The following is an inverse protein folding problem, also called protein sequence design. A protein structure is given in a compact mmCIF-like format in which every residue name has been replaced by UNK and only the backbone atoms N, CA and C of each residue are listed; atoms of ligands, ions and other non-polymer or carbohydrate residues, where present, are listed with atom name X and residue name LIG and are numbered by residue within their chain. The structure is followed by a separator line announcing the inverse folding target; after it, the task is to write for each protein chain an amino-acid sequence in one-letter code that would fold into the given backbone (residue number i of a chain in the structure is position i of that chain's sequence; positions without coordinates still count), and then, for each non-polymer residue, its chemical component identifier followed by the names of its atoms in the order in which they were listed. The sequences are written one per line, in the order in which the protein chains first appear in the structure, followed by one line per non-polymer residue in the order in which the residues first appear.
data_IF_634179694808
#
_entry.id   IF_634179694808
#
_cell.length_a   1.000
_cell.length_b   1.000
_cell.length_c   1.000
_cell.angle_alpha   90.00
_cell.angle_beta   90.00
_cell.angle_gamma   90.00
#
_symmetry.space_group_name_H-M   'P 1'
#
loop_
_entity.id
_entity.type
_entity.pdbx_description
1 polymer ?
#
# COMPACT_ATOMS: atom_id res chain seq x y z
N UNK A 1 25.46 -8.86 -0.57
CA UNK A 1 24.97 -9.73 -0.86
C UNK A 1 23.93 -9.69 -2.13
N UNK A 2 22.86 -9.43 -1.92
CA UNK A 2 21.42 -9.06 -2.90
C UNK A 2 21.93 -8.56 -4.34
N UNK A 3 23.07 -7.20 -3.44
CA UNK A 3 23.65 -5.94 -4.58
C UNK A 3 24.59 -7.14 -5.30
N UNK A 4 25.05 -7.51 -4.61
CA UNK A 4 26.85 -8.64 -5.90
C UNK A 4 25.81 -9.52 -6.37
N UNK A 5 24.94 -9.64 -6.24
CA UNK A 5 24.22 -11.01 -7.56
C UNK A 5 23.91 -10.30 -8.52
N UNK A 6 23.51 -9.28 -8.53
CA UNK A 6 22.64 -8.45 -9.38
C UNK A 6 23.69 -8.03 -10.39
N UNK A 7 24.93 -7.30 -9.89
CA UNK A 7 25.46 -6.95 -10.91
C UNK A 7 26.46 -8.22 -11.74
N UNK A 8 26.81 -9.38 -10.90
CA UNK A 8 27.50 -10.31 -11.70
C UNK A 8 26.15 -11.02 -12.55
N UNK A 9 25.08 -11.36 -12.29
CA UNK A 9 24.15 -11.44 -13.76
C UNK A 9 24.03 -10.64 -14.49
N UNK A 10 24.35 -8.90 -14.64
CA UNK A 10 24.50 -7.89 -15.63
C UNK A 10 25.77 -8.16 -16.03
N UNK A 11 26.79 -8.07 -15.70
CA UNK A 11 28.20 -8.18 -16.29
C UNK A 11 27.90 -9.26 -17.30
N UNK A 12 27.29 -10.72 -17.11
CA UNK A 12 27.11 -11.89 -17.87
C UNK A 12 26.39 -11.59 -18.82
N UNK A 13 25.46 -10.16 -19.46
CA UNK A 13 24.77 -10.13 -20.28
C UNK A 13 23.48 -10.40 -20.24
N UNK A 14 23.09 -10.37 -18.96
CA UNK A 14 21.73 -10.82 -18.63
C UNK A 14 20.73 -9.73 -17.68
N UNK A 15 19.42 -9.66 -18.43
CA UNK A 15 18.56 -8.38 -17.82
C UNK A 15 17.82 -8.84 -16.64
N UNK A 16 18.44 -7.88 -15.45
CA UNK A 16 18.00 -8.59 -14.51
C UNK A 16 16.52 -7.56 -14.22
N UNK A 17 15.61 -8.04 -13.62
CA UNK A 17 14.59 -7.26 -13.14
C UNK A 17 14.26 -7.38 -11.56
N UNK A 18 14.40 -5.78 -10.82
CA UNK A 18 14.27 -5.75 -9.82
C UNK A 18 12.19 -5.63 -9.02
N UNK A 19 11.87 -6.64 -8.95
CA UNK A 19 10.23 -5.80 -8.78
C UNK A 19 10.38 -5.75 -7.06
N UNK A 20 9.42 -4.23 -7.53
CA UNK A 20 9.08 -4.11 -6.15
C UNK A 20 7.65 -3.67 -5.84
N UNK A 21 7.20 -3.85 -4.44
CA UNK A 21 5.50 -3.67 -4.39
C UNK A 21 4.93 -2.22 -4.15
N UNK A 22 5.42 -1.66 -5.44
CA UNK A 22 5.00 -0.36 -5.04
C UNK A 22 6.01 0.82 -5.66
N UNK A 23 5.78 1.89 -5.94
CA UNK A 23 6.90 2.77 -6.20
C UNK A 23 8.10 2.58 -5.04
N UNK A 24 9.10 2.27 -6.24
CA UNK A 24 10.48 2.14 -5.75
C UNK A 24 11.25 3.47 -5.07
N UNK A 25 11.12 4.53 -5.24
CA UNK A 25 11.74 5.50 -5.18
C UNK A 25 11.08 5.88 -3.75
N UNK A 26 9.50 5.68 -3.74
CA UNK A 26 8.96 6.16 -2.16
C UNK A 26 9.06 4.97 -1.13
N UNK A 27 9.76 5.57 -0.20
CA UNK A 27 10.45 4.57 1.35
C UNK A 27 11.01 3.09 0.43
N UNK A 28 10.93 2.68 -0.87
CA UNK A 28 11.51 1.98 -1.65
C UNK A 28 12.71 1.13 -1.89
N UNK A 29 13.68 2.13 -1.16
CA UNK A 29 15.24 2.10 -1.21
C UNK A 29 15.62 1.61 -2.77
N UNK A 30 15.18 2.61 -3.60
CA UNK A 30 15.44 2.60 -5.21
C UNK A 30 16.37 3.46 -5.22
N UNK A 31 16.53 4.50 -4.76
CA UNK A 31 18.08 5.57 -4.98
C UNK A 31 18.73 4.85 -4.82
N UNK A 32 19.37 4.28 -3.51
CA UNK A 32 20.52 3.45 -3.08
C UNK A 32 20.48 2.26 -3.95
N UNK A 33 19.88 1.65 -4.52
CA UNK A 33 19.82 0.58 -5.11
C UNK A 33 20.89 1.01 -6.73
N UNK A 34 20.41 2.16 -7.15
CA UNK A 34 20.63 2.76 -8.33
C UNK A 34 21.95 3.18 -8.49
N UNK A 35 22.27 4.06 -7.13
CA UNK A 35 23.75 4.59 -6.76
C UNK A 35 25.04 3.44 -6.76
N UNK A 36 24.08 2.34 -6.54
CA UNK A 36 25.12 0.88 -6.14
C UNK A 36 25.19 0.33 -7.93
N UNK A 37 24.26 0.46 -8.80
CA UNK A 37 24.54 -0.24 -10.18
C UNK A 37 25.42 0.62 -10.64
N UNK A 38 25.23 2.40 -10.90
CA UNK A 38 25.84 3.20 -11.50
C UNK A 38 27.53 3.16 -11.25
N UNK A 39 27.65 3.03 -9.76
CA UNK A 39 29.03 2.55 -9.27
C UNK A 39 30.53 1.48 -9.97
N UNK A 40 28.86 0.49 -10.24
CA UNK A 40 29.80 -0.03 -11.35
C UNK A 40 29.22 -0.97 -12.77
N UNK A 41 29.25 0.23 -12.85
CA UNK A 41 29.08 0.95 -14.79
C UNK A 41 27.75 -0.02 -15.14
N UNK A 42 26.72 -0.14 -14.62
CA UNK A 42 25.74 -0.98 -15.06
C UNK A 42 24.67 -0.24 -15.45
N UNK A 43 24.35 -0.29 -16.41
CA UNK A 43 22.99 0.85 -17.04
C UNK A 43 21.63 0.58 -16.54
N UNK A 44 20.61 0.97 -16.20
CA UNK A 44 19.77 0.69 -15.58
C UNK A 44 18.51 1.78 -16.02
N UNK A 45 17.26 1.06 -15.88
CA UNK A 45 15.96 1.67 -16.36
C UNK A 45 15.03 1.82 -14.95
N UNK A 46 14.46 2.91 -14.42
CA UNK A 46 13.37 2.73 -13.47
C UNK A 46 11.97 2.94 -14.16
N UNK A 47 11.30 2.04 -13.84
CA UNK A 47 9.81 2.27 -14.35
C UNK A 47 8.99 2.67 -12.41
N UNK A 48 8.16 4.04 -12.70
CA UNK A 48 7.74 4.06 -11.80
C UNK A 48 6.56 3.64 -11.09
N UNK A 49 5.90 3.30 -9.94
CA UNK A 49 4.88 2.72 -9.48
C UNK A 49 3.69 3.50 -8.69
N UNK A 50 3.14 2.64 -8.63
CA UNK A 50 2.28 3.99 -7.54
C UNK A 50 2.13 3.09 -6.51
N UNK A 51 2.62 3.93 -5.56
CA UNK A 51 2.15 3.92 -3.78
C UNK A 51 1.27 3.33 -3.46
N UNK A 52 1.47 2.54 -2.30
CA UNK A 52 0.61 2.75 -1.11
C UNK A 52 -0.29 3.85 -0.38
N UNK A 53 0.50 4.66 -0.67
CA UNK A 53 0.23 6.02 0.04
C UNK A 53 -0.81 6.82 -0.16
N UNK A 54 -0.82 6.34 -1.74
CA UNK A 54 -2.26 7.05 -2.71
C UNK A 54 -3.52 5.82 -2.71
N UNK A 55 -2.77 4.33 -3.15
CA UNK A 55 -3.63 3.78 -3.53
C UNK A 55 -4.58 3.43 -2.15
N UNK A 56 -4.08 2.96 -1.21
CA UNK A 56 -4.58 2.30 -0.10
C UNK A 56 -5.64 3.41 0.21
N UNK A 57 -5.76 4.65 0.60
CA UNK A 57 -6.97 5.69 0.75
C UNK A 57 -7.43 5.60 -0.46
N UNK A 58 -7.22 5.76 -1.93
CA UNK A 58 -8.11 5.63 -2.74
C UNK A 58 -8.98 4.34 -2.51
N UNK A 59 -8.52 3.10 -2.43
CA UNK A 59 -9.52 2.37 -2.18
C UNK A 59 -10.61 2.23 -1.06
N UNK A 60 -9.62 2.94 -0.03
CA UNK A 60 -10.80 3.12 1.00
C UNK A 60 -11.76 4.31 0.99
N UNK A 61 -12.23 5.01 -0.20
CA UNK A 61 -12.53 6.04 -0.21
C UNK A 61 -11.95 6.96 0.20
N UNK A 62 -10.77 7.34 0.46
CA UNK A 62 -10.31 8.88 0.75
C UNK A 62 -9.66 8.99 -0.06
N UNK A 63 -9.75 9.94 -0.96
CA UNK A 63 -8.57 10.98 -1.81
C UNK A 63 -7.78 11.96 -0.64
N UNK A 64 -6.73 12.18 -0.92
CA UNK A 64 -5.45 12.20 0.05
C UNK A 64 -5.10 13.57 -0.06
N UNK A 65 -6.17 14.56 -1.63
CA UNK A 65 -6.64 16.27 -1.55
C UNK A 65 -8.17 16.24 -2.11
N UNK A 66 -8.47 17.23 -1.05
CA UNK A 66 -9.31 17.66 -1.62
C UNK A 66 -9.88 19.21 -1.58
N UNK A 67 -10.43 20.00 -2.69
CA UNK A 67 -10.15 21.36 -2.86
C UNK A 67 -10.93 22.18 -1.20
N UNK A 68 -11.96 21.59 -0.87
CA UNK A 68 -12.91 22.17 0.19
C UNK A 68 -12.03 21.59 1.36
N UNK A 69 -10.60 21.02 1.34
CA UNK A 69 -10.19 20.31 2.93
C UNK A 69 -8.89 20.56 2.88
N UNK A 70 -7.91 20.49 2.17
CA UNK A 70 -7.01 20.55 1.81
C UNK A 70 -5.86 21.02 0.27
N UNK A 71 -5.13 20.96 0.69
CA UNK A 71 -4.21 21.79 -0.82
C UNK A 71 -2.92 20.90 -0.72
N UNK A 72 -3.15 20.21 0.04
CA UNK A 72 -0.98 19.51 0.06
C UNK A 72 -1.49 18.23 1.11
N UNK A 73 -0.68 17.34 0.90
CA UNK A 73 -0.08 15.58 1.30
C UNK A 73 1.24 15.80 1.78
N UNK A 74 1.33 15.72 2.80
CA UNK A 74 2.74 14.76 3.74
C UNK A 74 2.75 13.47 3.84
N UNK A 75 3.39 12.73 3.05
CA UNK A 75 3.85 11.65 3.33
C UNK A 75 5.09 10.61 4.12
N UNK A 76 5.09 10.62 5.15
CA UNK A 76 5.71 10.17 6.28
C UNK A 76 6.12 8.54 6.43
N UNK A 77 7.64 8.14 6.37
CA UNK A 77 7.71 6.80 7.32
C UNK A 77 7.90 7.19 8.52
N UNK A 78 7.12 5.69 9.31
CA UNK A 78 6.91 6.05 10.87
C UNK A 78 7.40 4.69 10.80
N UNK A 79 8.52 4.50 10.21
CA UNK A 79 9.14 3.68 11.07
C UNK A 79 10.81 4.18 11.31
N UNK A 80 11.15 3.56 12.63
CA UNK A 80 12.47 3.99 13.46
C UNK A 80 13.26 2.95 13.05
N UNK A 81 14.82 4.15 12.92
CA UNK A 81 16.19 3.05 12.47
C UNK A 81 16.28 2.58 14.26
N UNK A 82 16.27 1.30 13.60
CA UNK A 82 17.08 0.32 14.73
C UNK A 82 16.88 0.66 16.11
N UNK A 83 15.53 0.25 17.00
CA UNK A 83 15.42 0.81 17.96
C UNK A 83 15.71 2.00 18.81
N UNK A 84 15.35 2.90 17.93
CA UNK A 84 15.50 4.79 18.39
C UNK A 84 14.43 5.11 17.95
N UNK A 85 13.70 6.39 18.69
CA UNK A 85 12.40 7.09 18.73
C UNK A 85 12.30 7.72 17.32
N UNK A 86 10.97 8.05 16.74
CA UNK A 86 10.32 8.18 16.06
C UNK A 86 11.25 9.85 15.70
N UNK A 87 11.81 9.50 14.55
CA UNK A 87 11.84 11.34 13.58
C UNK A 87 11.35 11.82 13.11
N UNK A 88 10.02 12.14 13.62
CA UNK A 88 8.92 13.07 13.26
C UNK A 88 8.85 14.61 13.89
N UNK A 89 9.14 15.67 12.85
CA UNK A 89 8.47 16.43 13.19
C UNK A 89 6.90 17.07 13.03
N UNK A 90 6.46 16.43 14.23
CA UNK A 90 5.06 16.70 14.49
C UNK A 90 4.65 18.51 14.30
N UNK A 91 5.11 19.36 14.85
CA UNK A 91 4.79 20.27 14.99
C UNK A 91 4.83 21.41 13.51
N UNK A 92 5.51 21.10 12.91
CA UNK A 92 5.64 21.30 11.41
C UNK A 92 4.60 20.93 10.44
N UNK A 93 4.08 19.26 10.64
CA UNK A 93 3.12 18.88 10.15
C UNK A 93 1.64 18.72 10.05
N UNK A 94 1.24 19.54 12.07
CA UNK A 94 0.72 20.18 12.16
C UNK A 94 0.12 21.54 11.42
N UNK A 95 0.89 22.05 11.68
CA UNK A 95 0.77 23.75 11.18
C UNK A 95 0.97 23.94 9.59
N UNK A 96 1.29 23.02 8.95
CA UNK A 96 1.05 22.57 7.29
C UNK A 96 -0.59 22.34 6.94
N UNK A 97 -1.29 22.58 7.69
CA UNK A 97 -2.74 21.93 7.96
C UNK A 97 -2.88 20.79 6.17
N UNK A 98 -2.03 20.07 5.82
CA UNK A 98 -1.92 19.30 4.58
C UNK A 98 -3.08 17.93 5.53
N UNK A 99 -3.09 16.84 4.81
CA UNK A 99 -3.28 15.76 4.56
C UNK A 99 -2.10 15.45 4.74
N UNK A 100 -2.37 14.41 6.21
CA UNK A 100 -1.02 13.45 6.64
C UNK A 100 -1.13 11.95 6.02
N UNK A 101 -0.17 11.07 5.83
CA UNK A 101 0.20 10.21 5.26
C UNK A 101 1.23 9.58 6.15
N UNK A 102 1.05 8.39 6.82
CA UNK A 102 1.98 7.50 7.45
C UNK A 102 2.13 6.20 7.06
N UNK A 103 3.30 5.89 6.44
CA UNK A 103 3.79 4.26 6.54
C UNK A 103 4.58 3.95 7.39
N UNK A 104 4.04 2.68 7.54
CA UNK A 104 5.16 1.42 8.62
C UNK A 104 4.67 1.70 9.66
N UNK A 105 3.81 2.52 9.66
CA UNK A 105 3.41 3.26 11.35
C UNK A 105 2.21 2.59 11.87
N UNK A 106 1.84 1.45 11.59
CA UNK A 106 0.37 1.10 12.41
C UNK A 106 1.17 0.12 13.62
N UNK A 107 2.04 -0.60 13.71
CA UNK A 107 2.88 -0.35 15.65
C UNK A 107 3.26 0.77 16.24
N UNK A 108 3.14 1.98 15.68
CA UNK A 108 3.90 3.07 15.76
C UNK A 108 2.36 4.18 15.97
N UNK A 109 1.25 3.27 15.94
CA UNK A 109 -0.42 4.35 15.76
C UNK A 109 -0.13 4.71 16.95
N UNK A 110 -0.38 4.44 17.76
CA UNK A 110 -0.73 5.47 19.00
C UNK A 110 0.14 6.12 19.53
N UNK A 111 1.80 5.81 19.48
CA UNK A 111 3.13 6.83 19.37
C UNK A 111 2.74 8.52 18.64
N UNK A 112 2.16 7.87 17.00
CA UNK A 112 1.62 8.81 16.19
C UNK A 112 0.52 9.57 16.22
N UNK A 113 -0.43 9.26 16.84
CA UNK A 113 -1.09 9.66 17.68
C UNK A 113 -0.63 10.91 18.31
N UNK A 114 -0.10 10.68 19.43
CA UNK A 114 0.32 11.29 20.61
C UNK A 114 1.18 12.12 20.68
N UNK A 115 2.13 11.90 19.20
CA UNK A 115 2.97 12.82 18.82
C UNK A 115 2.29 14.02 18.27
N UNK A 116 1.09 13.75 17.35
CA UNK A 116 0.16 14.75 16.99
C UNK A 116 -0.86 15.89 17.73
N UNK A 117 -1.13 14.81 19.24
CA UNK A 117 -1.87 15.62 19.92
C UNK A 117 -0.96 16.58 20.99
N UNK A 118 0.03 15.95 21.06
CA UNK A 118 1.44 16.83 21.56
C UNK A 118 1.37 18.04 21.05
N UNK A 119 1.74 17.69 19.28
CA UNK A 119 2.00 18.91 19.01
C UNK A 119 0.62 19.70 18.29
N UNK A 120 -0.48 19.98 19.16
CA UNK A 120 -1.73 20.54 18.99
C UNK A 120 -2.92 20.34 17.56
N UNK A 121 -2.59 19.02 17.37
CA UNK A 121 -4.00 18.82 16.24
C UNK A 121 -4.93 18.61 16.88
N UNK A 122 -6.26 18.96 16.79
CA UNK A 122 -7.40 19.02 17.29
C UNK A 122 -7.64 17.45 17.68
N UNK A 123 -7.91 16.69 18.86
CA UNK A 123 -8.33 15.47 19.03
C UNK A 123 -9.84 14.84 18.37
N UNK A 124 -10.36 15.75 17.77
CA UNK A 124 -11.57 15.45 17.23
C UNK A 124 -11.43 15.62 15.35
N UNK A 125 -9.77 15.61 14.98
CA UNK A 125 -9.59 15.51 13.87
C UNK A 125 -9.92 14.25 13.09
N UNK A 126 -10.29 13.90 12.07
CA UNK A 126 -10.49 12.59 11.41
C UNK A 126 -9.08 12.28 10.90
N UNK A 127 -9.58 11.11 11.03
CA UNK A 127 -8.25 9.95 10.53
C UNK A 127 -8.49 8.68 10.51
N UNK A 128 -7.70 7.80 9.77
CA UNK A 128 -7.91 6.35 9.34
C UNK A 128 -6.63 5.47 8.98
N UNK A 129 -7.48 4.19 9.48
CA UNK A 129 -6.22 2.98 9.46
C UNK A 129 -6.63 2.15 8.10
N UNK A 130 -6.17 2.11 7.17
CA UNK A 130 -6.39 1.16 5.93
C UNK A 130 -5.45 -0.03 6.28
N UNK A 131 -5.66 -1.32 6.16
CA UNK A 131 -5.32 -2.59 6.23
C UNK A 131 -5.01 -3.43 4.94
N UNK A 132 -4.17 -3.98 4.47
CA UNK A 132 -4.03 -4.54 3.03
C UNK A 132 -5.28 -3.70 1.97
N UNK A 133 -5.01 -2.41 2.17
CA UNK A 133 -5.49 -1.62 1.38
C UNK A 133 -5.24 -1.90 -0.41
N UNK A 134 -6.16 -1.71 -1.29
CA UNK A 134 -6.34 -2.56 -2.37
C UNK A 134 -6.50 -3.94 -2.77
N UNK A 135 -6.54 -4.49 -1.56
CA UNK A 135 -6.82 -5.91 -1.44
C UNK A 135 -8.25 -6.32 -1.83
N UNK A 136 -8.73 -7.52 -1.83
CA UNK A 136 -10.11 -8.35 -1.38
C UNK A 136 -10.21 -8.02 -0.03
N UNK A 137 -9.33 -8.77 0.93
CA UNK A 137 -9.61 -8.20 1.94
C UNK A 137 -9.26 -7.07 2.68
N UNK A 138 -9.31 -6.24 2.26
CA UNK A 138 -8.89 -4.69 2.81
C UNK A 138 -9.62 -4.52 4.00
N UNK A 139 -9.61 -3.98 5.22
CA UNK A 139 -10.13 -3.37 6.04
C UNK A 139 -10.24 -2.14 5.99
N UNK A 140 -10.60 -1.10 6.86
CA UNK A 140 -10.72 0.51 7.39
C UNK A 140 -11.38 0.48 8.89
N UNK A 141 -10.43 1.28 9.61
CA UNK A 141 -10.98 1.49 10.50
C UNK A 141 -10.90 3.50 10.20
N UNK A 142 -12.22 3.84 10.52
CA UNK A 142 -12.30 5.22 10.64
C UNK A 142 -12.45 6.02 12.03
N UNK A 143 -11.94 6.90 12.48
CA UNK A 143 -12.30 7.70 13.76
C UNK A 143 -11.63 9.23 13.99
N UNK A 144 -11.47 9.29 15.08
CA UNK A 144 -10.52 10.95 14.91
C UNK A 144 -9.21 10.42 15.55
N UNK A 145 -8.57 11.36 15.27
CA UNK A 145 -6.93 11.35 15.96
C UNK A 145 -6.60 10.69 17.06
N UNK A 146 -7.34 11.16 18.46
CA UNK A 146 -7.62 10.47 20.00
C UNK A 146 -8.01 9.40 20.07
N UNK A 147 -8.88 8.80 19.25
CA UNK A 147 -9.63 7.63 19.48
C UNK A 147 -9.51 7.04 18.70
N UNK A 148 -8.57 6.81 17.38
CA UNK A 148 -7.88 6.00 16.09
C UNK A 148 -7.26 4.48 16.54
N UNK A 149 -6.37 4.77 17.57
CA UNK A 149 -5.53 3.92 18.39
C UNK A 149 -6.25 2.50 18.79
N UNK A 150 -7.44 2.97 19.75
CA UNK A 150 -8.28 2.17 20.36
C UNK A 150 -9.29 1.40 19.45
N UNK A 151 -9.66 2.45 18.47
CA UNK A 151 -10.54 1.70 17.00
C UNK A 151 -9.53 0.48 16.62
N UNK A 152 -8.36 1.01 16.06
CA UNK A 152 -7.40 -0.01 15.50
C UNK A 152 -7.43 -1.51 16.37
N UNK A 153 -7.27 -1.38 17.40
CA UNK A 153 -6.65 -2.37 18.73
C UNK A 153 -7.89 -3.61 18.41
N UNK A 154 -9.36 -2.65 18.89
CA UNK A 154 -10.47 -3.22 18.61
C UNK A 154 -11.00 -4.25 17.94
N UNK A 155 -10.73 -3.66 16.28
CA UNK A 155 -10.93 -4.16 15.50
C UNK A 155 -9.51 -5.13 14.77
N UNK A 156 -8.43 -5.46 15.65
CA UNK A 156 -7.40 -6.03 15.08
C UNK A 156 -6.53 -5.83 14.29
N UNK A 157 -6.43 -4.96 13.83
CA UNK A 157 -5.50 -3.74 12.73
C UNK A 157 -3.82 -4.41 12.39
N UNK A 158 -3.71 -4.64 11.32
CA UNK A 158 -2.37 -5.31 11.68
C UNK A 158 -1.67 -4.78 9.98
N UNK A 159 -0.12 -4.81 10.40
CA UNK A 159 0.59 -4.66 9.20
C UNK A 159 0.20 -5.97 7.60
N UNK A 160 0.65 -5.49 6.71
CA UNK A 160 0.48 -4.04 6.10
C UNK A 160 -0.95 -2.87 6.18
N UNK A 161 -0.86 -1.70 6.64
CA UNK A 161 -1.28 -0.54 6.68
C UNK A 161 -1.06 0.92 6.59
N UNK A 162 -1.45 1.75 6.28
CA UNK A 162 -1.55 3.24 5.96
C UNK A 162 -2.43 3.75 7.00
N UNK A 163 -1.71 4.86 7.63
CA UNK A 163 -2.53 5.79 8.78
C UNK A 163 -3.10 6.96 7.75
N UNK A 164 -4.30 7.90 7.83
CA UNK A 164 -4.43 8.81 6.90
C UNK A 164 -5.00 9.57 7.78
N UNK A 165 -4.48 10.72 8.28
CA UNK A 165 -5.04 12.08 9.03
C UNK A 165 -5.47 13.36 8.97
N UNK A 166 -6.68 13.63 8.38
CA UNK A 166 -7.23 15.16 7.69
C UNK A 166 -8.89 15.00 7.53
N UNK A 167 -9.19 15.94 7.30
CA UNK A 167 -10.82 15.88 6.96
C UNK A 167 -10.96 15.72 5.71
N UNK A 168 -10.12 14.88 5.11
CA UNK A 168 -10.40 14.09 3.93
C UNK A 168 -11.07 12.53 4.05
N UNK A 169 -10.42 12.14 5.31
CA UNK A 169 -11.66 10.89 6.61
C UNK A 169 -12.68 11.28 6.23
N UNK A 170 -13.46 11.65 6.15
CA UNK A 170 -15.02 11.81 6.63
C UNK A 170 -15.49 11.56 4.89
N UNK A 171 -14.61 11.63 4.20
CA UNK A 171 -15.47 10.92 2.58
C UNK A 171 -15.53 9.81 2.41
N UNK A 172 -14.58 8.85 3.41
CA UNK A 172 -14.63 7.57 3.89
C UNK A 172 -15.75 6.52 3.25
N UNK A 173 -17.20 7.16 3.82
CA UNK A 173 -18.34 6.97 4.02
C UNK A 173 -19.17 6.94 2.39
N UNK A 174 -18.98 7.93 2.07
CA UNK A 174 -19.30 8.65 0.98
C UNK A 174 -19.55 8.40 -0.28
N UNK A 175 -17.65 8.08 -0.33
CA UNK A 175 -17.05 7.51 -1.84
C UNK A 175 -16.27 6.13 -1.51
N UNK A 176 -16.81 5.22 -0.69
CA UNK A 176 -16.71 3.72 -0.85
C UNK A 176 -16.85 3.34 -1.95
N UNK A 177 -16.12 2.82 -3.10
CA UNK A 177 -16.62 2.15 -3.88
C UNK A 177 -16.08 0.93 -4.24
N UNK A 178 -15.61 0.70 -2.98
CA UNK A 178 -14.40 -0.96 -3.23
C UNK A 178 -14.91 -1.86 -2.11
N UNK A 179 -15.18 -1.86 -1.30
CA UNK A 179 -16.02 -2.07 -0.15
C UNK A 179 -17.47 -2.83 -0.55
N UNK A 180 -18.19 -2.02 -1.24
CA UNK A 180 -19.57 -2.59 -1.50
C UNK A 180 -19.28 -3.73 -2.50
N UNK A 181 -18.80 -4.09 -3.32
CA UNK A 181 -18.14 -4.88 -4.03
C UNK A 181 -18.64 -5.94 -3.50
N UNK A 182 -19.51 -6.83 -4.29
CA UNK A 182 -20.34 -8.49 -4.20
C UNK A 182 -19.70 -9.23 -3.27
N UNK A 183 -18.55 -9.41 -4.34
CA UNK A 183 -17.38 -10.47 -3.49
C UNK A 183 -16.34 -9.70 -3.18
N UNK A 184 -16.14 -8.97 -2.37
CA UNK A 184 -15.58 -8.47 -1.10
C UNK A 184 -15.03 -9.11 -0.33
N UNK A 185 -13.75 -9.54 -0.07
CA UNK A 185 -13.63 -10.52 1.35
C UNK A 185 -13.58 -11.96 1.02
N UNK A 186 -14.37 -12.44 -0.45
CA UNK A 186 -14.11 -13.92 -0.41
C UNK A 186 -12.79 -14.08 -1.32
N UNK A 187 -12.50 -15.39 -1.07
CA UNK A 187 -11.32 -15.90 -1.82
C UNK A 187 -12.24 -17.25 -2.59
N UNK A 188 -11.85 -16.71 -4.12
CA UNK A 188 -12.32 -17.87 -4.81
C UNK A 188 -11.49 -18.80 -5.69
N UNK A 189 -11.33 -19.79 -5.67
CA UNK A 189 -10.57 -20.87 -6.47
C UNK A 189 -11.25 -21.08 -7.63
N UNK A 190 -10.65 -21.04 -9.18
CA UNK A 190 -10.49 -21.17 -10.13
C UNK A 190 -10.14 -22.36 -10.65
N UNK A 191 -10.73 -23.60 -11.03
CA UNK A 191 -9.87 -24.83 -11.32
C UNK A 191 -9.76 -24.87 -12.82
N UNK A 192 -10.11 -23.81 -13.86
CA UNK A 192 -10.56 -24.08 -15.40
C UNK A 192 -9.09 -24.50 -15.80
N UNK A 193 -8.62 -24.65 -16.48
CA UNK A 193 -7.32 -24.89 -17.21
C UNK A 193 -6.84 -23.10 -17.77
N UNK A 194 -5.69 -23.74 -17.78
CA UNK A 194 -4.53 -21.82 -17.93
C UNK A 194 -5.30 -21.29 -18.55
N UNK A 195 -5.34 -21.13 -19.64
CA UNK A 195 -5.46 -20.53 -21.26
C UNK A 195 -7.55 -20.27 -20.92
N UNK A 196 -8.28 -21.13 -20.39
CA UNK A 196 -9.69 -20.35 -20.20
C UNK A 196 -10.05 -19.87 -19.08
N UNK A 197 -9.26 -19.83 -17.93
CA UNK A 197 -8.97 -19.10 -16.45
C UNK A 197 -9.62 -17.76 -16.45
N UNK A 198 -8.32 -17.31 -17.52
CA UNK A 198 -8.18 -15.54 -17.26
C UNK A 198 -9.43 -14.39 -17.55
N UNK A 199 -10.55 -14.87 -17.84
CA UNK A 199 -11.29 -14.18 -18.26
C UNK A 199 -12.13 -13.95 -17.22
N UNK A 200 -12.42 -15.50 -16.54
CA UNK A 200 -13.26 -15.95 -14.96
C UNK A 200 -12.41 -14.93 -14.24
N UNK A 201 -11.65 -15.41 -14.07
CA UNK A 201 -10.36 -14.23 -12.83
C UNK A 201 -10.57 -13.36 -12.79
N UNK A 202 -10.54 -12.44 -14.14
CA UNK A 202 -10.70 -10.82 -14.40
C UNK A 202 -12.17 -10.41 -14.11
N UNK A 203 -13.06 -11.39 -14.07
CA UNK A 203 -14.57 -10.61 -13.81
C UNK A 203 -14.70 -10.88 -11.79
N UNK A 204 -14.64 -11.93 -11.68
CA UNK A 204 -14.00 -12.59 -10.47
C UNK A 204 -13.47 -11.55 -9.54
N UNK A 205 -12.46 -10.83 -9.85
CA UNK A 205 -11.55 -9.64 -9.51
C UNK A 205 -12.54 -8.67 -9.74
N UNK A 206 -12.97 -8.04 -10.62
CA UNK A 206 -13.44 -7.07 -10.99
C UNK A 206 -14.93 -6.51 -9.61
N UNK A 207 -14.99 -7.74 -9.19
CA UNK A 207 -16.26 -7.91 -8.33
C UNK A 207 -16.02 -7.70 -7.23
N UNK A 208 -14.49 -7.65 -6.76
CA UNK A 208 -13.94 -7.85 -5.54
C UNK A 208 -13.31 -8.93 -4.73
N UNK A 209 -13.38 -9.61 -5.45
CA UNK A 209 -13.04 -11.44 -5.31
C UNK A 209 -11.31 -11.27 -4.87
N UNK A 210 -10.62 -11.82 -4.10
CA UNK A 210 -9.93 -12.43 -4.36
C UNK A 210 -9.66 -14.16 -4.77
N UNK A 211 -8.67 -13.95 -6.02
CA UNK A 211 -8.79 -15.55 -6.98
C UNK A 211 -7.64 -15.79 -7.07
N UNK A 212 -7.68 -17.25 -6.59
CA UNK A 212 -6.98 -18.03 -7.09
C UNK A 212 -6.85 -19.03 -7.97
N UNK A 213 -6.14 -18.63 -9.01
CA UNK A 213 -5.66 -19.33 -10.31
C UNK A 213 -5.35 -20.81 -9.81
N UNK A 214 -5.68 -22.05 -9.55
CA UNK A 214 -5.68 -23.54 -9.54
C UNK A 214 -6.34 -24.52 -10.70
N UNK A 215 -5.15 -24.28 -11.93
CA UNK A 215 -5.32 -25.29 -12.55
C UNK A 215 -5.67 -26.98 -12.55
N UNK A 216 -6.63 -27.80 -12.34
CA UNK A 216 -6.74 -28.83 -11.68
C UNK A 216 -7.05 -29.97 -13.69
N UNK A 217 -6.67 -29.31 -14.68
CA UNK A 217 -7.05 -29.91 -15.99
C UNK A 217 -5.85 -29.14 -16.89
N UNK A 218 -4.96 -30.20 -17.38
CA UNK A 218 -4.40 -29.27 -18.77
C UNK A 218 -5.09 -30.05 -19.85
N UNK A 219 -5.40 -29.41 -21.20
CA UNK A 219 -5.43 -29.17 -22.17
C UNK A 219 -4.50 -30.09 -23.34
N UNK A 220 -3.89 -31.46 -23.58
CA UNK A 220 -2.97 -32.19 -24.63
C UNK A 220 -3.08 -31.66 -25.45
N UNK A 221 -2.93 -31.61 -26.88
CA UNK A 221 -3.10 -31.30 -28.38
C UNK A 221 -2.44 -33.09 -28.83
N UNK A 222 -3.42 -34.04 -29.04
CA UNK A 222 -3.06 -35.41 -29.85
C UNK A 222 -2.11 -35.14 -30.96
N UNK A 223 -1.07 -35.86 -30.96
CA UNK A 223 -0.68 -35.11 -32.23
C UNK A 223 -0.27 -36.63 -32.37
N UNK A 224 -1.04 -37.63 -32.09
CA UNK A 224 -0.90 -38.78 -32.79
C UNK A 224 -2.25 -39.85 -33.45
N UNK A 225 -2.87 -38.75 -34.08
CA UNK A 225 -3.73 -38.83 -34.95
C UNK A 225 -3.25 -38.78 -36.41
N UNK A 226 -2.66 -39.53 -37.03
CA UNK A 226 -2.30 -40.10 -38.63
C UNK A 226 -2.27 -41.11 -39.22
#
# INVERSE_FOLDING_TARGET
EMKDDRVTYARGGGNVVRLKGGDCFLFGRGGEECEFLKLHGIPFRVVPGVTSALAAPAFAGIPVTHRDFCASVHIVTAHAKKNGPLQIDYESLVRLRGTLVFLMGVTALSEVCAGLLAAGIEPDTPAAVVENGARPNQRKAVSTVAALPERAREMTLKSPAVIVVGRVCTLSGAIDWFTPLPLHGKTIAVTRPKERAGSLSQKLRALGAEVLECPCIESVLRTDLS
#
